data_IF_610851041276
#
_entry.id   IF_610851041276
#
_cell.length_a   1.000
_cell.length_b   1.000
_cell.length_c   1.000
_cell.angle_alpha   90.00
_cell.angle_beta   90.00
_cell.angle_gamma   90.00
#
_symmetry.space_group_name_H-M   'P 1'
#
loop_
_entity.id
_entity.type
_entity.pdbx_description
1 polymer ?
#
# COMPACT_ATOMS: atom_id res chain seq x y z
N UNK A 1 -25.62 14.07 10.23
CA UNK A 1 -24.98 13.05 9.55
C UNK A 1 -25.12 12.71 8.67
N UNK A 2 -26.31 13.63 7.70
CA UNK A 2 -27.16 13.01 5.99
C UNK A 2 -26.46 13.80 5.11
N UNK A 3 -25.15 14.24 5.24
CA UNK A 3 -24.93 14.74 3.39
C UNK A 3 -23.51 14.20 3.47
N UNK A 4 -23.34 12.86 3.53
CA UNK A 4 -22.17 12.11 3.18
C UNK A 4 -21.95 11.65 1.39
N UNK A 5 -23.82 11.47 1.18
CA UNK A 5 -23.98 10.18 -0.05
C UNK A 5 -24.51 11.77 -0.69
N UNK A 6 -24.30 12.62 -1.23
CA UNK A 6 -24.38 14.17 -2.48
C UNK A 6 -24.45 13.05 -3.71
N UNK A 7 -24.84 12.44 -4.41
CA UNK A 7 -25.30 12.00 -5.54
C UNK A 7 -24.47 12.88 -6.59
N UNK A 8 -24.01 13.67 -6.60
CA UNK A 8 -23.43 14.76 -7.35
C UNK A 8 -22.06 14.71 -7.56
N UNK A 9 -21.31 13.63 -6.67
CA UNK A 9 -19.78 14.22 -6.34
C UNK A 9 -19.35 12.10 -6.93
N UNK A 10 -20.08 11.58 -6.78
CA UNK A 10 -19.74 9.91 -7.23
C UNK A 10 -19.28 9.85 -8.73
N UNK A 11 -18.38 10.11 -9.56
CA UNK A 11 -17.95 9.95 -10.80
C UNK A 11 -18.17 8.09 -10.95
N UNK A 12 -19.29 7.48 -11.50
CA UNK A 12 -19.59 6.22 -11.61
C UNK A 12 -18.98 5.49 -12.72
N UNK A 13 -18.58 6.51 -13.85
CA UNK A 13 -17.10 6.16 -14.70
C UNK A 13 -15.34 5.69 -14.10
N UNK A 14 -15.34 6.48 -13.50
CA UNK A 14 -13.89 6.21 -12.28
C UNK A 14 -13.96 5.46 -11.66
N UNK A 15 -15.20 5.04 -11.22
CA UNK A 15 -15.17 3.55 -9.81
C UNK A 15 -15.89 2.71 -10.79
N UNK A 16 -16.84 2.67 -11.57
CA UNK A 16 -16.95 1.43 -12.77
C UNK A 16 -16.32 0.76 -13.07
N UNK A 17 -14.78 1.43 -13.97
CA UNK A 17 -14.27 0.99 -14.78
C UNK A 17 -13.56 0.07 -13.69
N UNK A 18 -12.62 0.46 -12.76
CA UNK A 18 -11.74 -0.61 -12.52
C UNK A 18 -12.63 -1.71 -11.78
N UNK A 19 -13.53 -1.85 -11.47
CA UNK A 19 -14.79 -2.47 -10.66
C UNK A 19 -14.52 -3.73 -11.94
N UNK A 20 -14.95 -3.06 -12.99
CA UNK A 20 -15.45 -3.97 -14.59
C UNK A 20 -14.47 -4.95 -14.73
N UNK A 21 -12.73 -4.05 -15.20
CA UNK A 21 -12.10 -4.51 -15.29
C UNK A 21 -11.55 -5.60 -14.11
N UNK A 22 -11.72 -5.20 -12.74
CA UNK A 22 -11.41 -6.51 -11.88
C UNK A 22 -11.87 -7.71 -11.87
N UNK A 23 -13.29 -7.56 -11.87
CA UNK A 23 -14.26 -8.49 -12.42
C UNK A 23 -14.13 -9.54 -13.86
N UNK A 24 -13.55 -8.68 -14.96
CA UNK A 24 -13.13 -9.19 -15.96
C UNK A 24 -11.97 -10.26 -15.33
N UNK A 25 -10.78 -9.45 -14.93
CA UNK A 25 -9.72 -10.08 -14.62
C UNK A 25 -10.27 -11.76 -13.71
N UNK A 26 -11.11 -11.69 -12.98
CA UNK A 26 -11.47 -12.77 -11.87
C UNK A 26 -11.76 -13.30 -12.94
N UNK A 27 -12.86 -13.61 -13.95
CA UNK A 27 -13.46 -14.43 -14.96
C UNK A 27 -12.49 -14.83 -15.74
N UNK A 28 -11.45 -13.93 -16.46
CA UNK A 28 -10.54 -14.95 -16.81
C UNK A 28 -9.70 -16.05 -15.97
N UNK A 29 -9.66 -15.56 -14.52
CA UNK A 29 -8.90 -16.53 -14.29
C UNK A 29 -9.34 -17.33 -13.63
N UNK A 30 -10.36 -17.28 -13.36
CA UNK A 30 -11.38 -19.00 -13.25
C UNK A 30 -11.74 -19.57 -14.69
N UNK A 31 -11.70 -19.24 -15.61
CA UNK A 31 -11.73 -19.57 -16.84
C UNK A 31 -10.85 -20.73 -17.18
N UNK A 32 -9.48 -20.36 -16.79
CA UNK A 32 -8.34 -21.77 -16.65
C UNK A 32 -7.24 -21.15 -16.06
N UNK A 33 -7.51 -21.81 -14.30
CA UNK A 33 -6.68 -21.51 -13.52
C UNK A 33 -5.71 -21.96 -13.10
N UNK A 34 -5.23 -22.66 -14.02
CA UNK A 34 -3.57 -23.16 -13.98
C UNK A 34 -2.87 -22.74 -15.07
N UNK A 35 -3.18 -22.08 -16.19
CA UNK A 35 -2.64 -21.35 -17.09
C UNK A 35 -2.38 -20.06 -16.50
N UNK A 36 -3.71 -19.57 -16.14
CA UNK A 36 -3.32 -17.91 -15.46
C UNK A 36 -2.34 -17.78 -14.56
N UNK A 37 -2.38 -19.19 -13.52
CA UNK A 37 -0.97 -18.99 -12.59
C UNK A 37 0.09 -19.06 -13.21
N UNK A 38 0.28 -19.53 -13.98
CA UNK A 38 1.33 -19.62 -14.85
C UNK A 38 1.77 -18.42 -15.40
N UNK A 39 1.01 -17.63 -15.98
CA UNK A 39 1.12 -16.17 -16.57
C UNK A 39 1.20 -15.27 -15.39
N UNK A 40 0.39 -15.02 -14.65
CA UNK A 40 0.62 -14.20 -13.70
C UNK A 40 1.87 -14.63 -12.76
N UNK A 41 2.43 -15.62 -12.33
CA UNK A 41 3.53 -15.67 -11.77
C UNK A 41 4.81 -15.50 -13.15
N UNK A 42 5.19 -15.62 -14.24
CA UNK A 42 5.97 -15.40 -15.29
C UNK A 42 5.97 -13.43 -14.86
N UNK A 43 4.79 -13.01 -14.98
CA UNK A 43 3.99 -11.74 -14.74
C UNK A 43 5.26 -11.03 -13.50
N UNK A 44 4.88 -11.64 -12.53
CA UNK A 44 5.31 -11.38 -11.11
C UNK A 44 7.36 -11.46 -11.09
N UNK A 45 7.85 -12.51 -11.51
CA UNK A 45 8.73 -12.85 -11.75
C UNK A 45 9.61 -11.68 -12.54
N UNK A 46 8.93 -11.46 -13.77
CA UNK A 46 9.73 -10.59 -14.02
C UNK A 46 9.74 -9.12 -13.56
N UNK A 47 8.60 -8.62 -13.05
CA UNK A 47 8.14 -7.58 -12.70
C UNK A 47 9.32 -7.35 -11.75
N UNK A 48 9.76 -8.41 -10.71
CA UNK A 48 10.43 -8.23 -9.24
C UNK A 48 11.97 -7.97 -10.26
N UNK A 49 12.51 -8.98 -11.13
CA UNK A 49 13.72 -8.94 -11.26
C UNK A 49 14.36 -7.28 -11.80
N UNK A 50 13.02 -6.63 -12.53
CA UNK A 50 13.36 -5.13 -13.17
C UNK A 50 13.28 -4.72 -11.71
N UNK A 51 12.63 -4.65 -11.11
CA UNK A 51 12.06 -3.39 -10.14
C UNK A 51 13.04 -3.23 -8.49
N UNK A 52 13.45 -4.54 -8.45
CA UNK A 52 14.09 -5.32 -6.87
C UNK A 52 15.18 -4.28 -6.97
N UNK A 53 15.64 -3.34 -7.45
CA UNK A 53 16.92 -2.23 -7.21
C UNK A 53 15.38 -0.59 -6.62
N UNK A 54 14.82 -0.54 -7.75
CA UNK A 54 13.95 0.83 -7.40
C UNK A 54 13.22 0.59 -5.83
N UNK A 55 12.96 -0.84 -5.40
CA UNK A 55 12.32 -0.91 -4.16
C UNK A 55 12.76 -0.76 -3.10
N UNK A 56 13.84 -1.18 -3.53
CA UNK A 56 15.42 -1.51 -2.13
C UNK A 56 15.71 0.07 -1.73
N UNK A 57 16.26 0.40 -3.04
CA UNK A 57 16.74 1.97 -2.76
C UNK A 57 15.83 3.11 -2.63
N UNK A 58 14.51 3.04 -3.55
CA UNK A 58 13.80 3.83 -3.49
C UNK A 58 13.04 3.90 -2.03
N UNK A 59 13.14 2.51 -1.24
CA UNK A 59 12.24 2.11 0.34
C UNK A 59 12.45 2.75 1.13
N UNK A 60 14.41 2.86 1.07
CA UNK A 60 15.21 3.17 2.04
C UNK A 60 15.43 4.80 1.75
N UNK A 61 15.42 5.30 0.30
CA UNK A 61 15.10 6.94 0.06
C UNK A 61 14.31 7.68 0.80
N UNK A 62 13.07 7.00 0.91
CA UNK A 62 11.36 7.35 1.43
C UNK A 62 11.77 7.46 2.62
N UNK A 63 12.31 6.00 3.38
CA UNK A 63 12.33 6.30 4.87
C UNK A 63 13.66 7.24 5.18
N UNK A 64 14.76 7.55 4.72
CA UNK A 64 15.66 8.70 5.15
C UNK A 64 14.64 10.53 5.00
N UNK A 65 13.85 10.49 3.99
CA UNK A 65 13.00 11.50 3.29
C UNK A 65 11.99 11.76 4.42
N UNK A 66 11.09 10.50 4.97
CA UNK A 66 10.25 10.96 6.01
C UNK A 66 10.90 11.34 7.27
N UNK A 67 12.32 11.25 7.42
CA UNK A 67 12.61 10.79 8.86
C UNK A 67 13.25 12.46 8.77
N UNK A 68 13.68 13.04 7.78
CA UNK A 68 14.21 14.71 7.66
C UNK A 68 12.96 15.54 7.56
N UNK A 69 12.03 14.98 7.01
CA UNK A 69 10.50 15.78 7.07
C UNK A 69 10.57 15.54 8.59
N UNK A 70 10.54 14.67 9.58
CA UNK A 70 9.78 14.64 10.35
C UNK A 70 10.67 15.82 11.90
N UNK A 71 11.63 16.10 11.25
CA UNK A 71 12.68 16.69 12.08
C UNK A 71 12.59 18.22 11.86
N UNK A 72 11.68 18.71 10.77
CA UNK A 72 11.16 19.92 10.19
C UNK A 72 9.95 20.57 11.13
N UNK A 73 9.95 22.09 11.25
CA UNK A 73 9.18 22.91 12.09
C UNK A 73 7.50 22.08 11.59
N UNK A 74 7.58 22.25 10.17
CA UNK A 74 6.34 22.19 9.60
C UNK A 74 5.57 20.45 10.42
N UNK A 75 6.48 19.60 10.71
CA UNK A 75 5.48 18.54 10.97
C UNK A 75 4.85 18.71 12.17
N UNK A 76 5.34 19.78 13.10
CA UNK A 76 4.47 20.11 14.23
C UNK A 76 3.30 20.84 13.46
N UNK A 77 3.23 21.28 13.11
CA UNK A 77 1.56 21.84 12.05
C UNK A 77 0.59 20.78 12.58
N UNK A 78 -0.51 21.70 13.13
CA UNK A 78 -1.86 21.08 12.97
C UNK A 78 -2.47 20.96 11.43
N UNK A 79 -2.51 19.55 11.39
CA UNK A 79 -3.57 19.65 9.90
C UNK A 79 -5.44 20.34 10.26
N UNK A 80 -5.86 20.10 10.79
CA UNK A 80 -7.18 20.95 11.73
C UNK A 80 -7.16 21.88 12.15
N UNK A 81 -8.47 22.81 12.05
CA UNK A 81 -8.66 24.08 12.91
C UNK A 81 -9.25 23.42 14.09
N UNK A 82 -9.46 22.43 14.24
CA UNK A 82 -10.11 21.68 15.74
C UNK A 82 -9.71 21.67 17.18
N UNK A 83 -9.54 22.41 17.73
CA UNK A 83 -8.96 22.21 19.25
C UNK A 83 -9.25 21.05 19.59
N UNK A 84 -8.94 20.01 19.25
CA UNK A 84 -9.07 18.73 19.92
C UNK A 84 -9.45 17.73 18.75
N UNK A 85 -8.06 16.27 18.71
CA UNK A 85 -8.24 15.58 17.96
C UNK A 85 -9.56 14.40 18.22
N UNK A 86 -10.38 14.01 16.59
CA UNK A 86 -11.38 13.46 16.86
C UNK A 86 -11.55 12.43 17.45
N UNK A 87 -10.31 11.82 18.15
CA UNK A 87 -10.68 10.77 18.48
C UNK A 87 -9.34 10.25 19.31
N UNK A 88 -9.73 10.04 21.00
CA UNK A 88 -8.78 9.98 21.71
C UNK A 88 -7.09 8.78 21.62
N UNK A 89 -7.01 9.04 22.23
CA UNK A 89 -5.38 7.93 22.36
C UNK A 89 -5.51 6.50 21.81
N UNK A 90 -6.57 6.48 23.06
CA UNK A 90 -7.07 4.67 22.87
C UNK A 90 -7.58 4.44 21.61
N UNK A 91 -8.46 4.86 21.45
CA UNK A 91 -9.13 4.72 19.84
C UNK A 91 -8.18 4.88 18.86
N UNK A 92 -7.55 6.26 18.56
CA UNK A 92 -6.00 6.17 17.61
C UNK A 92 -5.17 5.14 17.84
N UNK A 93 -4.63 4.61 18.57
CA UNK A 93 -4.15 3.45 19.12
C UNK A 93 -4.79 1.95 18.38
N UNK A 94 -6.15 2.18 19.17
CA UNK A 94 -6.82 0.97 18.35
C UNK A 94 -7.10 0.86 16.75
N UNK A 95 -7.19 1.84 16.11
CA UNK A 95 -7.25 2.10 14.88
C UNK A 95 -5.94 1.64 14.03
N UNK A 96 -4.63 2.58 14.60
CA UNK A 96 -3.10 1.87 14.12
C UNK A 96 -2.87 0.31 14.42
N UNK A 97 -3.29 -0.20 15.26
CA UNK A 97 -3.35 -1.57 15.70
C UNK A 97 -4.12 -2.65 14.70
N UNK A 98 -5.13 -2.21 14.62
CA UNK A 98 -6.11 -2.82 13.69
C UNK A 98 -5.70 -3.18 12.19
N UNK A 99 -5.01 -1.58 11.81
CA UNK A 99 -4.79 -1.11 10.56
C UNK A 99 -3.40 -2.26 9.88
N UNK A 100 -2.36 -2.32 11.15
CA UNK A 100 -0.85 -2.58 10.83
C UNK A 100 -1.56 -4.30 11.67
N UNK A 101 -1.87 -4.62 12.36
CA UNK A 101 -1.98 -5.99 12.82
C UNK A 101 -3.32 -6.82 12.07
N UNK A 102 -3.34 -6.76 10.45
CA UNK A 102 -4.30 -7.33 9.61
C UNK A 102 -4.07 -9.25 9.95
N UNK A 103 -4.95 -9.67 9.32
CA UNK A 103 -4.51 -11.44 9.01
C UNK A 103 -3.63 -11.66 8.35
N UNK A 104 -3.02 -10.42 7.76
CA UNK A 104 -1.48 -10.99 6.59
C UNK A 104 -0.42 -11.12 7.74
N UNK A 105 -0.57 -10.29 8.78
CA UNK A 105 0.50 -10.41 10.15
C UNK A 105 0.68 -11.23 11.07
N UNK A 106 -0.50 -11.73 11.46
CA UNK A 106 -0.95 -12.43 12.01
C UNK A 106 -0.54 -14.11 11.77
N UNK A 107 -0.72 -14.62 9.97
CA UNK A 107 -0.32 -15.56 9.78
C UNK A 107 0.78 -15.93 9.35
N UNK A 108 1.02 -14.41 8.10
CA UNK A 108 2.67 -14.70 7.38
C UNK A 108 3.72 -14.94 8.40
N UNK A 109 3.67 -13.56 9.50
CA UNK A 109 4.74 -13.88 10.30
C UNK A 109 5.44 -14.85 11.02
N UNK A 110 4.49 -15.54 11.48
CA UNK A 110 5.45 -17.25 12.22
C UNK A 110 5.42 -18.01 11.16
N UNK A 111 5.51 -17.41 9.78
CA UNK A 111 5.45 -18.82 9.40
C UNK A 111 7.07 -17.95 7.97
N UNK A 112 7.36 -16.93 8.26
CA UNK A 112 7.99 -16.20 7.11
C UNK A 112 9.72 -16.64 7.10
N UNK A 113 9.98 -16.61 8.37
CA UNK A 113 11.33 -17.46 8.57
C UNK A 113 11.32 -18.87 8.07
N UNK A 114 10.45 -19.66 8.33
CA UNK A 114 10.43 -20.57 7.36
C UNK A 114 11.05 -20.54 6.16
N UNK A 115 9.89 -19.34 5.61
CA UNK A 115 9.62 -19.19 3.75
C UNK A 115 11.50 -18.88 3.50
N UNK A 116 11.71 -17.58 4.41
CA UNK A 116 12.80 -17.28 4.13
C UNK A 116 14.08 -18.04 4.14
N UNK A 117 14.19 -19.17 5.61
CA UNK A 117 15.19 -20.65 5.75
C UNK A 117 15.29 -21.39 4.00
N UNK A 118 13.73 -21.63 3.79
CA UNK A 118 13.50 -22.74 2.43
C UNK A 118 14.15 -21.86 1.24
N UNK A 119 14.18 -20.49 1.32
CA UNK A 119 14.54 -19.52 0.10
C UNK A 119 15.05 -18.52 0.49
N UNK A 120 16.65 -18.52 0.60
CA UNK A 120 17.58 -17.86 1.47
C UNK A 120 17.93 -16.47 0.69
N UNK A 121 17.22 -15.26 0.56
CA UNK A 121 17.65 -14.28 -0.49
C UNK A 121 19.25 -14.40 -0.38
N UNK A 122 19.97 -14.51 0.52
CA UNK A 122 21.43 -14.42 0.74
C UNK A 122 22.17 -15.67 0.30
N UNK A 123 21.43 -16.36 -0.67
CA UNK A 123 22.33 -17.30 -1.42
C UNK A 123 23.08 -18.57 -0.77
N UNK A 124 22.79 -18.46 0.74
CA UNK A 124 23.03 -19.30 2.11
C UNK A 124 22.74 -20.74 1.83
N UNK A 125 23.59 -21.68 1.86
CA UNK A 125 23.37 -23.34 1.71
C UNK A 125 22.70 -23.47 2.95
N UNK A 126 22.10 -24.56 3.19
CA UNK A 126 21.16 -25.28 3.95
C UNK A 126 22.06 -25.61 5.00
N UNK A 127 23.48 -25.93 4.53
CA UNK A 127 24.80 -26.29 5.89
C UNK A 127 25.11 -24.80 6.50
N UNK A 128 24.97 -23.57 6.02
CA UNK A 128 25.29 -22.53 6.63
C UNK A 128 25.04 -22.20 8.39
N UNK A 129 25.65 -22.39 9.22
CA UNK A 129 25.22 -21.85 10.56
C UNK A 129 24.36 -20.11 11.02
N UNK A 130 24.85 -19.51 9.88
CA UNK A 130 24.32 -18.26 9.61
C UNK A 130 22.57 -18.20 9.09
N UNK A 131 22.38 -19.30 8.38
CA UNK A 131 21.00 -19.33 7.71
C UNK A 131 19.96 -18.98 8.53
N UNK A 132 20.14 -20.23 9.85
CA UNK A 132 19.07 -19.74 10.69
C UNK A 132 18.77 -18.48 11.41
N UNK A 133 20.10 -17.60 11.61
CA UNK A 133 20.48 -16.32 12.37
C UNK A 133 19.34 -15.41 11.23
N UNK A 134 20.06 -15.28 10.03
CA UNK A 134 19.48 -14.65 8.60
C UNK A 134 18.05 -14.70 8.43
N UNK A 135 17.51 -16.03 8.62
CA UNK A 135 16.00 -16.51 8.72
C UNK A 135 14.86 -15.72 9.82
N UNK A 136 15.83 -15.51 10.46
CA UNK A 136 15.01 -15.05 11.81
C UNK A 136 14.75 -13.66 11.53
N UNK A 137 15.74 -12.89 11.19
CA UNK A 137 16.00 -11.62 11.39
C UNK A 137 15.38 -11.35 10.26
N UNK A 138 15.16 -11.44 9.22
CA UNK A 138 14.61 -11.10 8.08
C UNK A 138 13.25 -10.79 8.14
N UNK A 139 12.27 -11.22 8.77
CA UNK A 139 11.07 -10.95 8.49
C UNK A 139 10.83 -9.18 9.14
N UNK A 140 11.73 -9.48 10.68
CA UNK A 140 11.80 -8.21 11.10
C UNK A 140 12.36 -6.89 10.44
N UNK A 141 13.45 -7.53 9.43
CA UNK A 141 13.68 -6.13 8.33
C UNK A 141 12.45 -5.83 7.40
N UNK A 142 12.33 -6.85 6.82
CA UNK A 142 10.63 -6.71 5.85
C UNK A 142 9.46 -5.85 6.35
N UNK A 143 9.21 -6.64 7.87
CA UNK A 143 8.14 -5.52 8.14
C UNK A 143 8.39 -4.59 9.02
N UNK A 144 9.94 -4.01 9.01
CA UNK A 144 10.51 -2.84 9.48
C UNK A 144 10.25 -1.44 8.88
N UNK A 145 10.71 -0.79 9.18
CA UNK A 145 10.88 0.98 9.03
C UNK A 145 10.67 1.09 7.64
N UNK A 146 11.38 0.10 6.51
CA UNK A 146 11.72 0.52 5.63
C UNK A 146 10.33 0.18 4.69
N UNK A 147 9.49 -1.06 4.69
CA UNK A 147 8.25 -1.27 4.53
C UNK A 147 7.44 -0.22 5.10
N UNK A 148 7.17 0.10 6.28
CA UNK A 148 6.02 1.27 6.51
C UNK A 148 6.09 2.61 6.05
N UNK A 149 7.79 2.94 5.57
CA UNK A 149 7.63 3.91 5.25
C UNK A 149 6.85 4.70 4.21
N UNK A 150 7.07 3.23 2.84
CA UNK A 150 6.44 3.10 1.38
C UNK A 150 5.51 3.46 1.88
N UNK A 151 4.08 3.37 2.81
CA UNK A 151 2.96 3.25 3.28
C UNK A 151 2.96 4.84 3.92
N UNK A 152 3.91 5.32 4.96
CA UNK A 152 3.68 6.31 5.23
C UNK A 152 3.87 7.84 4.37
N UNK A 153 4.47 7.79 3.00
CA UNK A 153 5.03 8.61 1.81
C UNK A 153 3.08 9.22 1.29
N UNK A 154 2.51 8.60 1.39
CA UNK A 154 1.24 8.84 0.89
C UNK A 154 0.40 9.52 1.75
N UNK A 155 0.48 9.19 3.37
CA UNK A 155 0.28 9.82 4.24
C UNK A 155 0.27 11.23 4.72
N UNK A 156 2.05 11.31 4.76
CA UNK A 156 2.47 12.76 4.32
C UNK A 156 2.44 13.66 3.70
N UNK A 157 2.40 12.95 2.62
CA UNK A 157 2.09 13.69 1.19
C UNK A 157 0.71 14.22 1.15
N UNK A 158 -0.39 13.84 1.63
CA UNK A 158 -1.91 14.30 2.01
C UNK A 158 -1.65 15.37 3.26
N UNK A 159 -1.32 15.04 4.22
CA UNK A 159 -0.74 15.72 5.11
C UNK A 159 -0.55 17.10 5.04
N UNK A 160 0.63 17.40 4.05
CA UNK A 160 1.13 18.33 3.44
C UNK A 160 0.36 19.46 2.67
N UNK A 161 -0.66 18.75 1.66
CA UNK A 161 -1.72 19.10 0.59
C UNK A 161 -2.78 19.66 1.68
N UNK A 162 -2.90 19.19 2.83
CA UNK A 162 -3.99 19.87 3.39
C UNK A 162 -3.65 20.98 4.24
N UNK A 163 -2.29 20.70 4.64
CA UNK A 163 -2.08 21.88 5.26
C UNK A 163 -1.87 23.19 4.65
N UNK A 164 -1.44 23.16 3.13
CA UNK A 164 -2.12 24.48 1.84
C UNK A 164 -3.33 24.49 1.84
N UNK A 165 -3.99 23.61 1.47
CA UNK A 165 -5.48 23.59 1.11
C UNK A 165 -6.59 22.76 2.04
N UNK A 166 -7.21 23.20 3.20
CA UNK A 166 -8.03 22.34 3.83
C UNK A 166 -9.06 21.40 3.04
N UNK A 167 -9.69 22.13 2.04
CA UNK A 167 -10.68 21.41 1.07
C UNK A 167 -10.28 20.05 -0.47
N UNK A 168 -8.93 20.02 0.03
CA UNK A 168 -8.03 19.38 -1.09
C UNK A 168 -8.75 17.89 -1.01
N UNK A 169 -9.25 17.27 -2.45
CA UNK A 169 -9.67 15.98 -2.22
C UNK A 169 -8.43 15.20 -2.18
N UNK A 170 -8.97 14.30 -1.19
CA UNK A 170 -8.14 13.31 -1.23
C UNK A 170 -7.46 12.07 -1.67
N UNK A 171 -6.96 12.58 -3.30
CA UNK A 171 -6.41 11.51 -4.06
C UNK A 171 -5.30 11.90 -5.16
N UNK A 172 -4.61 10.84 -5.28
CA UNK A 172 -3.61 10.88 -5.63
C UNK A 172 -3.22 12.00 -6.99
N UNK A 173 -3.79 11.72 -7.94
CA UNK A 173 -4.08 12.87 -8.88
C UNK A 173 -4.17 14.30 -8.65
N UNK A 174 -5.06 14.62 -7.48
CA UNK A 174 -5.07 16.11 -6.27
C UNK A 174 -3.53 16.50 -6.01
N UNK A 175 -2.71 15.51 -5.52
CA UNK A 175 -1.41 15.64 -4.90
C UNK A 175 -0.85 16.15 -6.67
N UNK A 176 -0.51 15.08 -7.84
CA UNK A 176 0.44 15.36 -8.01
C UNK A 176 -0.14 15.98 -9.58
N UNK A 177 -0.99 16.90 -9.93
CA UNK A 177 -1.13 17.16 -11.30
C UNK A 177 -2.73 18.53 -10.82
N UNK A 178 -2.14 20.09 -10.88
CA UNK A 178 -2.96 21.05 -10.39
C UNK A 178 -3.27 21.44 -11.83
N UNK A 179 -3.64 21.15 -13.21
CA UNK A 179 -4.36 21.33 -14.27
C UNK A 179 -5.79 21.22 -14.28
N UNK A 180 -5.81 21.50 -15.07
CA UNK A 180 -7.34 21.83 -15.32
C UNK A 180 -7.68 21.62 -17.16
N UNK A 181 -6.22 21.25 -17.96
CA UNK A 181 -6.86 21.07 -19.52
C UNK A 181 -7.10 19.21 -19.56
N UNK A 182 -7.91 19.63 -20.91
CA UNK A 182 -8.50 18.06 -21.07
C UNK A 182 -7.51 17.01 -20.79
N UNK A 183 -5.95 17.20 -21.14
CA UNK A 183 -5.02 16.27 -21.09
C UNK A 183 -5.13 15.54 -19.85
N UNK A 184 -4.46 16.76 -18.77
CA UNK A 184 -4.27 16.33 -17.82
C UNK A 184 -5.56 15.88 -17.01
N UNK A 185 -7.25 16.25 -17.11
CA UNK A 185 -8.38 15.43 -16.45
C UNK A 185 -8.24 14.01 -17.10
N UNK A 186 -7.80 13.90 -18.54
CA UNK A 186 -7.22 12.42 -18.58
C UNK A 186 -6.56 11.68 -17.84
N UNK A 187 -5.13 12.52 -17.58
CA UNK A 187 -4.06 11.93 -16.40
C UNK A 187 -4.81 11.90 -15.18
N UNK A 188 -5.61 12.54 -14.50
CA UNK A 188 -5.77 12.22 -13.28
C UNK A 188 -6.60 11.25 -13.04
N UNK A 189 -8.01 11.18 -14.37
CA UNK A 189 -8.57 9.94 -14.12
C UNK A 189 -7.84 8.65 -14.26
N UNK A 190 -6.80 8.50 -15.48
CA UNK A 190 -6.04 7.21 -15.03
C UNK A 190 -5.43 6.99 -13.81
N UNK A 191 -4.64 8.21 -13.23
CA UNK A 191 -4.15 7.54 -11.96
C UNK A 191 -5.20 7.08 -10.98
N UNK A 192 -6.15 7.61 -10.95
CA UNK A 192 -6.99 7.69 -10.03
C UNK A 192 -7.82 5.75 -9.89
N UNK A 193 -7.57 5.65 -11.37
CA UNK A 193 -8.47 4.23 -11.45
C UNK A 193 -7.33 3.37 -11.36
N UNK A 194 -6.20 3.82 -11.21
CA UNK A 194 -4.99 2.99 -10.77
C UNK A 194 -4.80 2.87 -9.61
N UNK A 195 -4.55 3.68 -9.08
CA UNK A 195 -4.73 3.73 -7.53
C UNK A 195 -6.39 2.81 -6.77
N UNK A 196 -7.27 2.94 -7.59
CA UNK A 196 -8.54 2.32 -6.86
C UNK A 196 -7.93 1.00 -7.74
N UNK A 197 -7.48 0.53 -8.34
CA UNK A 197 -7.34 -1.24 -8.88
C UNK A 197 -6.14 -1.96 -7.87
N UNK A 198 -5.26 -0.84 -7.58
CA UNK A 198 -4.39 -1.19 -6.79
C UNK A 198 -5.23 -1.60 -5.20
N UNK A 199 -5.91 -0.80 -4.85
CA UNK A 199 -6.42 -0.69 -3.30
C UNK A 199 -7.26 -2.29 -3.54
N UNK A 200 -8.29 -2.27 -4.52
CA UNK A 200 -9.10 -3.05 -5.11
C UNK A 200 -8.23 -4.79 -4.74
N UNK A 201 -7.01 -4.90 -5.83
CA UNK A 201 -6.03 -6.18 -5.78
C UNK A 201 -5.46 -6.11 -4.30
N UNK A 202 -4.60 -5.08 -3.57
CA UNK A 202 -4.67 -5.29 -2.05
C UNK A 202 -5.58 -6.24 -0.97
N UNK A 203 -6.58 -5.48 -1.23
CA UNK A 203 -8.23 -5.94 -0.61
C UNK A 203 -8.30 -7.60 -0.90
N UNK A 204 -8.30 -7.66 -1.98
CA UNK A 204 -8.45 -9.30 -3.01
C UNK A 204 -7.19 -9.93 -2.30
N UNK A 205 -6.11 -9.87 -2.15
CA UNK A 205 -4.86 -10.11 -1.65
C UNK A 205 -5.51 -10.61 -0.22
N UNK A 206 -5.70 -9.58 0.66
CA UNK A 206 -5.96 -9.57 2.11
C UNK A 206 -6.95 -10.46 2.62
N UNK A 207 -7.96 -10.72 1.44
CA UNK A 207 -9.06 -11.24 2.35
C UNK A 207 -8.97 -12.71 1.35
N UNK A 208 -7.93 -13.11 0.23
CA UNK A 208 -7.13 -14.44 0.09
C UNK A 208 -6.76 -15.16 1.13
N UNK A 209 -6.10 -14.33 1.66
CA UNK A 209 -5.37 -15.23 2.90
C UNK A 209 -6.08 -15.51 4.38
N UNK A 210 -6.97 -14.44 4.40
CA UNK A 210 -7.52 -14.04 5.56
C UNK A 210 -8.91 -15.34 5.63
N UNK A 211 -9.02 -15.88 4.84
CA UNK A 211 -10.77 -16.70 4.47
C UNK A 211 -10.19 -18.37 4.52
N UNK A 212 -8.81 -18.29 4.32
CA UNK A 212 -8.89 -20.08 4.83
C UNK A 212 -8.24 -20.39 6.09
N UNK A 213 -8.63 -19.03 6.84
CA UNK A 213 -8.27 -19.34 8.45
C UNK A 213 -9.50 -19.02 9.48
N UNK A 214 -10.63 -19.39 8.71
CA UNK A 214 -12.26 -18.83 9.26
C UNK A 214 -12.94 -20.45 9.02
#
# INVERSE_FOLDING_TARGET
MNNLFNNKDINLSLIGIPILLSISICLYVFSDVTQSIKVLKSIYENAALQLENVFEFGGFLIFVFLVLISLMPTASKKITIADRPKFNNIAWCGMMFAAGMGASILFLSPLEWAHTYNASPFLLESSDPLLSKYSQSYPLFHWGFIGWAIFALPAAAFAFGLLKKSDMPLTISALLIKGSTPIERITKALVDMICILAILAGAGVGMGVAFPMI
#
